data_IF_373675493822
#
_entry.id   IF_373675493822
#
_cell.length_a   1.000
_cell.length_b   1.000
_cell.length_c   1.000
_cell.angle_alpha   90.00
_cell.angle_beta   90.00
_cell.angle_gamma   90.00
#
_symmetry.space_group_name_H-M   'P 1'
#
loop_
_entity.id
_entity.type
_entity.pdbx_description
1 polymer ?
#
# COMPACT_ATOMS: atom_id res chain seq x y z
N UNK A 1 -22.00 -4.31 5.64
CA UNK A 1 -20.72 -3.79 4.82
C UNK A 1 -19.77 -4.17 5.91
N UNK A 2 -18.48 -4.64 5.25
CA UNK A 2 -17.15 -4.87 6.12
C UNK A 2 -16.70 -3.38 5.81
N UNK A 3 -16.27 -2.90 6.52
CA UNK A 3 -15.32 -1.79 6.78
C UNK A 3 -13.79 -2.39 6.84
N UNK A 4 -13.07 -2.12 6.22
CA UNK A 4 -10.98 -2.61 5.59
C UNK A 4 -10.40 -1.28 5.69
N UNK A 5 -10.12 -1.14 6.87
CA UNK A 5 -8.32 -0.16 6.92
C UNK A 5 -7.40 -0.35 5.91
N UNK A 6 -6.85 0.48 5.15
CA UNK A 6 -5.44 0.07 4.08
C UNK A 6 -4.81 1.22 4.55
N UNK A 7 -3.17 1.15 4.71
CA UNK A 7 -2.66 1.95 4.77
C UNK A 7 -1.78 1.91 3.42
N UNK A 8 -1.27 3.25 2.54
CA UNK A 8 0.20 3.27 1.62
C UNK A 8 1.16 4.13 1.95
N UNK A 9 2.38 3.63 1.64
CA UNK A 9 3.45 4.23 1.71
C UNK A 9 3.86 5.01 0.37
N UNK A 10 4.14 6.33 0.52
CA UNK A 10 4.48 7.32 -0.38
C UNK A 10 6.46 7.38 -0.06
N UNK A 11 7.03 6.53 -0.38
CA UNK A 11 8.02 6.18 -0.09
C UNK A 11 9.02 7.44 -1.30
N UNK A 12 9.91 8.07 -0.91
CA UNK A 12 10.52 9.91 -1.46
C UNK A 12 11.67 9.68 -1.32
N UNK A 13 12.40 9.55 -2.72
CA UNK A 13 14.02 9.85 -2.93
C UNK A 13 14.09 10.71 -3.79
N UNK A 14 14.44 12.08 -3.01
CA UNK A 14 14.47 13.53 -3.71
C UNK A 14 13.23 13.57 -4.77
N UNK A 15 13.35 13.74 -5.75
CA UNK A 15 12.29 14.06 -7.07
C UNK A 15 11.28 12.72 -7.52
N UNK A 16 12.00 11.64 -7.26
CA UNK A 16 11.59 9.96 -7.06
C UNK A 16 10.40 9.80 -5.97
N UNK A 17 10.14 9.57 -6.81
CA UNK A 17 8.71 8.49 -5.81
C UNK A 17 8.78 7.19 -6.03
N UNK A 18 8.67 6.17 -5.17
CA UNK A 18 8.67 4.43 -5.67
C UNK A 18 7.16 4.20 -5.40
N UNK A 19 6.77 3.14 -6.51
CA UNK A 19 5.77 2.72 -6.90
C UNK A 19 5.62 1.23 -7.31
N UNK A 20 5.14 0.07 -7.64
CA UNK A 20 4.83 -0.70 -7.90
C UNK A 20 4.56 -1.13 -8.70
N UNK A 21 4.17 -2.08 -9.94
CA UNK A 21 3.67 -2.44 -10.75
C UNK A 21 2.76 -3.58 -10.83
N UNK A 22 1.44 -3.55 -10.77
CA UNK A 22 0.80 -5.24 -10.63
C UNK A 22 1.33 -6.19 -11.77
N UNK A 23 1.83 -7.42 -11.56
CA UNK A 23 2.24 -8.68 -11.87
C UNK A 23 1.24 -9.38 -12.18
N UNK A 24 -0.58 -9.48 -11.48
CA UNK A 24 -1.25 -10.16 -11.64
C UNK A 24 -2.62 -9.71 -11.40
N UNK A 25 -3.69 -10.24 -11.67
CA UNK A 25 -5.00 -9.96 -10.86
C UNK A 25 -5.89 -8.91 -11.93
N UNK A 26 -6.85 -8.45 -11.54
CA UNK A 26 -7.75 -7.45 -11.84
C UNK A 26 -7.07 -5.92 -12.60
N UNK A 27 -6.11 -5.69 -11.65
CA UNK A 27 -5.42 -4.55 -12.18
C UNK A 27 -4.09 -4.56 -12.53
N UNK A 28 -3.80 -5.70 -13.23
CA UNK A 28 -2.50 -6.26 -13.51
C UNK A 28 -2.11 -4.83 -14.96
N UNK A 29 -0.89 -4.34 -14.95
CA UNK A 29 -0.18 -3.57 -15.61
C UNK A 29 -0.58 -2.45 -14.76
N UNK A 30 -0.84 -1.88 -13.81
CA UNK A 30 -0.99 -0.38 -13.27
C UNK A 30 -0.04 -0.28 -12.03
N UNK A 31 -0.24 1.03 -11.62
CA UNK A 31 1.04 1.07 -10.71
C UNK A 31 0.29 1.26 -9.09
N UNK A 32 0.63 0.94 -8.48
CA UNK A 32 0.61 1.09 -6.74
C UNK A 32 1.48 1.45 -5.91
N UNK A 33 1.38 1.93 -4.81
CA UNK A 33 1.97 2.53 -3.50
C UNK A 33 2.10 1.12 -3.16
N UNK A 34 3.11 0.30 -2.37
CA UNK A 34 3.23 -0.50 -1.21
C UNK A 34 2.75 -0.29 -0.09
N UNK A 35 2.48 -1.12 0.59
CA UNK A 35 0.87 -0.77 1.49
C UNK A 35 0.42 -2.16 2.14
N UNK A 36 -0.67 -1.86 2.77
CA UNK A 36 -1.12 -3.01 3.50
C UNK A 36 -2.64 -2.95 4.00
N UNK A 37 -3.19 -3.89 4.56
CA UNK A 37 -4.81 -3.83 5.51
C UNK A 37 -3.94 -3.36 6.99
N UNK A 38 -4.61 -2.70 7.29
CA UNK A 38 -4.33 -2.58 9.03
C UNK A 38 -5.40 -3.74 9.73
N UNK A 39 -4.74 -4.52 10.72
CA UNK A 39 -5.13 -6.23 11.49
C UNK A 39 -4.97 -5.29 12.77
N UNK A 40 -6.19 -6.32 13.26
CA UNK A 40 -6.94 -5.97 15.03
C UNK A 40 -5.75 -5.33 15.73
N UNK A 41 -5.79 -4.40 16.50
CA UNK A 41 -4.98 -4.36 17.03
C UNK A 41 -3.64 -3.19 16.70
N UNK A 42 -3.63 -3.21 15.87
CA UNK A 42 -2.05 -2.09 14.91
C UNK A 42 -2.55 -0.91 14.62
N UNK A 43 -1.92 -0.43 14.93
CA UNK A 43 -1.55 1.47 14.38
C UNK A 43 -1.18 1.45 12.83
N UNK A 44 -1.72 2.09 12.44
CA UNK A 44 -1.49 2.68 10.78
C UNK A 44 0.21 2.32 10.44
N UNK A 45 0.65 3.17 11.39
CA UNK A 45 2.47 2.82 11.36
C UNK A 45 2.58 1.71 11.43
N UNK A 46 2.35 0.76 12.50
CA UNK A 46 2.58 -0.54 12.46
C UNK A 46 2.23 -1.25 11.48
N UNK A 47 1.02 -0.91 10.90
CA UNK A 47 0.65 -1.98 9.69
C UNK A 47 1.75 -1.09 8.10
N UNK A 48 2.33 -0.43 8.43
CA UNK A 48 3.67 -0.47 7.13
C UNK A 48 5.03 -0.62 7.38
N UNK A 49 5.12 -1.82 8.37
CA UNK A 49 6.19 -2.45 9.09
C UNK A 49 7.35 -3.11 7.60
#
# INVERSE_FOLDING_TARGET
>A
MKTIRVVAAVIRDKEKIFATARGYGEFKGQWEFPGGKVEPGETPQQALK
#
